data_IF_360899314366
#
_entry.id   IF_360899314366
#
_cell.length_a   1.000
_cell.length_b   1.000
_cell.length_c   1.000
_cell.angle_alpha   90.00
_cell.angle_beta   90.00
_cell.angle_gamma   90.00
#
_symmetry.space_group_name_H-M   'P 1'
#
loop_
_entity.id
_entity.type
_entity.pdbx_description
1 polymer ?
#
# COMPACT_ATOMS: atom_id res chain seq x y z
N UNK A 1 19.04 -2.49 -13.81
CA UNK A 1 18.38 -1.21 -15.27
C UNK A 1 16.69 -1.76 -14.67
N UNK A 2 15.84 -0.95 -14.50
CA UNK A 2 14.57 -0.88 -14.04
C UNK A 2 13.85 -1.23 -15.02
N UNK A 3 13.89 -2.28 -15.58
CA UNK A 3 12.75 -2.99 -17.27
C UNK A 3 11.76 -2.73 -16.74
N UNK A 4 11.11 -1.43 -17.52
CA UNK A 4 9.65 -1.72 -17.96
C UNK A 4 8.90 -0.30 -18.61
N UNK A 5 8.20 -0.14 -18.84
CA UNK A 5 7.27 1.16 -19.65
C UNK A 5 6.98 1.98 -18.38
N UNK A 6 7.06 3.19 -18.70
CA UNK A 6 6.64 4.35 -18.03
C UNK A 6 5.42 4.04 -16.89
N UNK A 7 4.28 3.26 -16.97
CA UNK A 7 3.37 2.84 -16.38
C UNK A 7 3.56 2.11 -15.24
N UNK A 8 4.58 0.93 -15.90
CA UNK A 8 5.50 -0.06 -15.19
C UNK A 8 6.13 0.28 -13.92
N UNK A 9 6.69 1.20 -14.15
CA UNK A 9 7.65 1.75 -13.45
C UNK A 9 7.00 2.46 -12.51
N UNK A 10 5.83 3.80 -12.77
CA UNK A 10 4.80 4.25 -11.94
C UNK A 10 4.14 3.45 -10.48
N UNK A 11 3.42 2.14 -11.50
CA UNK A 11 3.00 0.70 -10.79
C UNK A 11 3.70 0.31 -9.58
N UNK A 12 5.04 -0.05 -9.44
CA UNK A 12 6.02 -0.42 -8.70
C UNK A 12 5.88 0.51 -7.54
N UNK A 13 6.01 1.84 -8.08
CA UNK A 13 6.59 3.02 -7.29
C UNK A 13 5.42 3.60 -6.13
N UNK A 14 3.89 3.66 -7.00
CA UNK A 14 2.65 3.51 -6.50
C UNK A 14 2.82 2.41 -4.97
N UNK A 15 3.21 1.20 -5.43
CA UNK A 15 3.18 -0.29 -4.78
C UNK A 15 4.13 -0.03 -3.35
N UNK A 16 5.56 1.00 -3.85
CA UNK A 16 6.38 1.22 -2.54
C UNK A 16 5.68 2.07 -1.76
N UNK A 17 5.03 3.42 -2.25
CA UNK A 17 4.14 4.30 -1.06
C UNK A 17 3.64 3.66 -0.20
N UNK A 18 3.04 2.78 -1.03
CA UNK A 18 1.39 1.95 -0.48
C UNK A 18 1.64 1.21 0.68
N UNK A 19 3.28 0.15 0.59
CA UNK A 19 3.55 -0.46 1.78
C UNK A 19 4.07 0.08 2.69
N UNK A 20 4.94 1.76 2.23
CA UNK A 20 5.64 2.20 3.07
C UNK A 20 4.83 2.85 4.52
N UNK A 21 3.81 3.81 3.94
CA UNK A 21 2.70 3.76 4.25
C UNK A 21 2.05 3.21 5.40
N UNK A 22 1.44 1.78 4.78
CA UNK A 22 1.17 0.73 5.43
C UNK A 22 2.06 0.11 6.71
N UNK A 23 3.41 0.14 6.55
CA UNK A 23 4.32 0.09 7.53
C UNK A 23 4.66 0.89 8.62
N UNK A 24 4.20 2.44 8.02
CA UNK A 24 4.56 3.56 9.35
C UNK A 24 3.11 3.34 9.89
N UNK A 25 2.43 3.02 9.64
CA UNK A 25 0.56 3.02 9.91
C UNK A 25 0.60 1.55 10.72
N UNK A 26 1.46 0.73 10.89
CA UNK A 26 1.43 -0.20 11.75
C UNK A 26 0.15 -1.79 11.12
N UNK A 27 -0.29 -1.53 9.81
CA UNK A 27 -0.97 -2.02 8.85
C UNK A 27 -2.64 -1.51 9.20
N UNK A 28 -2.79 0.07 10.26
CA UNK A 28 -3.95 0.32 10.19
C UNK A 28 -4.20 1.17 8.79
N UNK A 29 -5.58 0.32 8.27
CA UNK A 29 -5.88 0.79 6.77
C UNK A 29 -6.39 2.50 6.89
N UNK A 30 -7.41 3.06 8.28
CA UNK A 30 -7.58 4.15 8.52
C UNK A 30 -6.78 5.31 8.04
N UNK A 31 -5.87 5.10 9.25
CA UNK A 31 -4.70 6.26 9.01
C UNK A 31 -3.74 6.22 7.68
N UNK A 32 -3.60 4.85 7.09
CA UNK A 32 -3.18 4.98 5.74
C UNK A 32 -3.69 5.50 4.89
N UNK A 33 -5.14 5.82 4.38
CA UNK A 33 -6.23 6.10 3.82
C UNK A 33 -5.80 7.65 3.96
N UNK A 34 -5.46 7.82 5.06
CA UNK A 34 -5.62 9.59 5.27
C UNK A 34 -4.47 10.29 4.87
N UNK A 35 -3.82 9.47 5.37
CA UNK A 35 -1.93 9.58 4.97
C UNK A 35 -1.91 9.76 3.52
N UNK A 36 -2.94 8.63 2.70
CA UNK A 36 -2.56 8.80 0.84
C UNK A 36 -3.81 10.45 0.59
N UNK A 37 -4.48 9.96 1.72
CA UNK A 37 -5.90 11.57 1.04
C UNK A 37 -6.64 10.52 -0.21
N UNK A 38 -6.53 9.26 -0.41
CA UNK A 38 -7.41 8.59 -1.49
C UNK A 38 -8.58 8.05 -0.84
N UNK A 39 -9.37 8.01 -1.36
CA UNK A 39 -11.15 6.98 -0.76
C UNK A 39 -10.54 5.69 -0.73
N UNK A 40 -11.27 4.77 0.26
CA UNK A 40 -11.24 3.82 1.04
C UNK A 40 -11.28 2.41 -0.12
N UNK A 41 -12.13 2.77 -1.21
CA UNK A 41 -12.60 1.92 -2.32
C UNK A 41 -11.16 1.77 -3.35
N UNK A 42 -10.52 2.97 -3.35
CA UNK A 42 -9.40 2.89 -4.45
C UNK A 42 -7.92 2.27 -3.64
N UNK A 43 -8.07 2.52 -2.35
CA UNK A 43 -6.93 2.16 -1.89
C UNK A 43 -7.10 0.26 -1.47
N UNK A 44 -8.01 -0.08 -1.66
CA UNK A 44 -8.75 -1.76 -1.65
C UNK A 44 -8.15 -1.74 -3.26
N UNK A 45 -8.64 -1.13 -4.36
CA UNK A 45 -8.02 -1.46 -5.77
C UNK A 45 -6.78 -1.86 -5.89
N UNK A 46 -5.72 -0.27 -5.60
CA UNK A 46 -4.40 -0.80 -5.72
C UNK A 46 -4.31 -1.66 -4.63
N UNK A 47 -4.75 -2.01 -3.65
CA UNK A 47 -3.78 -3.36 -2.55
C UNK A 47 -4.10 -4.40 -3.39
N UNK A 48 -5.32 -4.51 -4.37
CA UNK A 48 -5.73 -6.11 -5.41
C UNK A 48 -4.93 -5.98 -6.32
N UNK A 49 -4.55 -4.95 -7.04
CA UNK A 49 -3.78 -5.24 -7.97
C UNK A 49 -2.62 -5.26 -8.02
N UNK A 50 -2.17 -4.71 -7.19
CA UNK A 50 -0.88 -4.72 -6.37
C UNK A 50 -0.10 -6.44 -5.56
N UNK A 51 -1.35 -6.85 -5.03
CA UNK A 51 -1.48 -7.88 -4.71
C UNK A 51 -0.71 -8.00 -2.91
N UNK A 52 -0.85 -6.58 -2.54
CA UNK A 52 -0.30 -6.24 -0.96
C UNK A 52 -1.65 -6.64 0.21
N UNK A 53 -0.68 -7.05 1.10
CA UNK A 53 -1.96 -8.01 1.83
C UNK A 53 -1.51 -7.19 3.33
N UNK A 54 -2.63 -6.42 3.28
CA UNK A 54 -2.79 -5.72 4.83
C UNK A 54 -1.90 -6.52 6.08
N UNK A 55 -2.72 -7.63 6.43
CA UNK A 55 -2.43 -8.65 7.10
C UNK A 55 -0.85 -8.93 7.35
N UNK A 56 0.17 -8.80 6.33
CA UNK A 56 1.51 -8.59 6.75
C UNK A 56 2.27 -7.48 7.45
N UNK A 57 1.71 -6.53 7.52
CA UNK A 57 1.50 -5.47 7.87
C UNK A 57 1.15 -4.93 9.11
N UNK A 58 -0.26 -5.47 9.73
CA UNK A 58 -0.79 -5.45 10.52
C UNK A 58 0.20 -6.30 11.96
N UNK A 59 0.96 -5.36 12.81
CA UNK A 59 2.00 -5.94 13.61
C UNK A 59 0.99 -6.51 14.75
N UNK A 60 0.78 -7.88 15.01
CA UNK A 60 -0.02 -8.42 15.90
C UNK A 60 0.40 -8.41 17.59
N UNK A 61 0.62 -7.15 17.81
CA UNK A 61 0.69 -6.44 18.89
C UNK A 61 -0.53 -7.13 19.67
N UNK A 62 -1.05 -7.77 19.88
CA UNK A 62 -2.14 -8.38 20.64
C UNK A 62 -1.97 -9.73 20.65
N UNK A 63 -1.28 -10.52 21.11
CA UNK A 63 -0.76 -11.69 21.86
C UNK A 63 0.21 -11.74 23.02
#
# INVERSE_FOLDING_TARGET
PETGSLPQRLERYEAEIIRETLKACDGDVQQTIAALGIPRKTFYDKLQRHGIVRSEFADKRLS
#
